data_IF_877192961306
#
_entry.id   IF_877192961306
#
_cell.length_a   1.000
_cell.length_b   1.000
_cell.length_c   1.000
_cell.angle_alpha   90.00
_cell.angle_beta   90.00
_cell.angle_gamma   90.00
#
_symmetry.space_group_name_H-M   'P 1'
#
loop_
_entity.id
_entity.type
_entity.pdbx_description
1 polymer ?
#
# COMPACT_ATOMS: atom_id res chain seq x y z
N UNK A 1 -18.23 10.75 1.13
CA UNK A 1 -16.72 11.06 0.24
C UNK A 1 -17.25 11.33 -1.15
N UNK A 2 -16.78 12.86 -1.44
CA UNK A 2 -17.13 13.29 -3.14
C UNK A 2 -16.70 12.15 -3.75
N UNK A 3 -17.01 11.59 -5.15
CA UNK A 3 -16.54 11.24 -5.76
C UNK A 3 -16.78 11.71 -7.28
N UNK A 4 -15.41 12.42 -7.92
CA UNK A 4 -15.68 13.02 -9.25
C UNK A 4 -15.35 12.15 -10.29
N UNK A 5 -16.15 12.15 -11.23
CA UNK A 5 -15.78 11.60 -12.52
C UNK A 5 -14.99 12.37 -13.14
N UNK A 6 -14.10 11.73 -14.05
CA UNK A 6 -12.52 11.90 -14.29
C UNK A 6 -13.09 11.41 -15.82
N UNK A 7 -12.64 11.62 -16.78
CA UNK A 7 -12.13 11.10 -18.29
C UNK A 7 -10.56 10.83 -18.29
N UNK A 8 -10.24 9.74 -19.00
CA UNK A 8 -8.76 9.47 -19.21
C UNK A 8 -8.70 8.98 -20.61
N UNK A 9 -7.94 8.84 -21.02
CA UNK A 9 -7.59 8.43 -22.41
C UNK A 9 -6.51 6.73 -21.84
N UNK A 10 -6.77 5.83 -22.08
CA UNK A 10 -5.13 4.52 -21.95
C UNK A 10 -5.79 3.96 -23.11
N UNK A 11 -4.36 3.23 -23.50
CA UNK A 11 -4.06 2.61 -24.63
C UNK A 11 -5.05 0.94 -24.34
N UNK A 12 -5.52 0.87 -25.60
CA UNK A 12 -6.36 -0.44 -25.71
C UNK A 12 -5.59 -1.36 -25.13
N UNK A 13 -4.82 -2.09 -25.25
CA UNK A 13 -3.54 -3.18 -24.50
C UNK A 13 -4.24 -3.22 -22.58
N UNK A 14 -4.06 -1.97 -22.40
CA UNK A 14 -4.35 -2.09 -20.87
C UNK A 14 -5.32 -2.12 -20.59
N UNK A 15 -6.79 -1.65 -21.58
CA UNK A 15 -8.25 -2.13 -21.35
C UNK A 15 -8.27 -3.31 -21.44
N UNK A 16 -7.95 -3.74 -22.19
CA UNK A 16 -8.41 -5.42 -22.91
C UNK A 16 -7.57 -6.29 -21.07
N UNK A 17 -6.47 -5.95 -20.98
CA UNK A 17 -5.82 -6.95 -19.88
C UNK A 17 -6.41 -6.64 -18.62
N UNK A 18 -7.25 -5.47 -17.95
CA UNK A 18 -8.16 -4.58 -17.15
C UNK A 18 -9.03 -5.61 -17.08
N UNK A 19 -9.73 -5.21 -18.09
CA UNK A 19 -10.98 -6.79 -18.80
C UNK A 19 -10.75 -7.71 -18.52
N UNK A 20 -9.36 -8.45 -18.79
CA UNK A 20 -9.06 -9.75 -18.34
C UNK A 20 -9.29 -10.13 -16.62
N UNK A 21 -8.75 -9.30 -15.97
CA UNK A 21 -8.77 -8.85 -14.84
C UNK A 21 -9.98 -8.48 -14.21
N UNK A 22 -10.59 -8.22 -14.57
CA UNK A 22 -11.60 -7.35 -13.55
C UNK A 22 -12.86 -6.87 -14.80
N UNK A 23 -14.38 -7.01 -14.34
CA UNK A 23 -15.32 -6.18 -15.33
C UNK A 23 -15.49 -5.08 -14.93
N UNK A 24 -14.81 -4.63 -13.72
CA UNK A 24 -14.79 -2.91 -13.51
C UNK A 24 -13.90 -2.07 -13.32
N UNK A 25 -13.22 -2.11 -14.86
CA UNK A 25 -11.92 -1.07 -14.96
C UNK A 25 -11.89 0.25 -14.41
N UNK A 26 -13.03 0.89 -13.97
CA UNK A 26 -13.18 2.20 -13.85
C UNK A 26 -12.81 1.84 -11.61
N UNK A 27 -13.85 0.93 -11.35
CA UNK A 27 -13.31 0.75 -10.13
C UNK A 27 -11.58 -0.01 -9.61
N UNK A 28 -11.12 -0.75 -10.71
CA UNK A 28 -9.64 -1.24 -10.90
C UNK A 28 -8.33 0.25 -10.69
N UNK A 29 -9.13 1.45 -11.14
CA UNK A 29 -8.32 2.48 -11.78
C UNK A 29 -8.48 3.10 -10.65
N UNK A 30 -9.65 3.70 -9.82
CA UNK A 30 -9.56 4.02 -8.93
C UNK A 30 -8.81 3.36 -7.40
N UNK A 31 -8.96 2.43 -7.17
CA UNK A 31 -8.14 1.95 -6.63
C UNK A 31 -6.56 1.45 -6.44
N UNK A 32 -6.40 1.40 -7.54
CA UNK A 32 -4.72 1.56 -8.15
C UNK A 32 -4.44 2.95 -7.88
N UNK A 33 -5.11 3.89 -8.53
CA UNK A 33 -5.17 5.34 -8.47
C UNK A 33 -4.78 5.94 -6.68
N UNK A 34 -5.80 5.49 -6.10
CA UNK A 34 -5.76 5.39 -4.41
C UNK A 34 -4.64 4.92 -3.55
N UNK A 35 -4.60 3.57 -4.30
CA UNK A 35 -2.93 2.70 -3.57
C UNK A 35 -2.03 3.51 -3.69
N UNK A 36 -1.79 4.03 -4.82
CA UNK A 36 -0.46 4.77 -5.86
C UNK A 36 -0.15 6.12 -5.24
N UNK A 37 -1.51 6.74 -4.84
CA UNK A 37 -1.20 8.06 -3.99
C UNK A 37 -1.05 7.94 -2.40
N UNK A 38 -1.80 7.04 -1.77
CA UNK A 38 -1.17 6.81 -0.69
C UNK A 38 0.32 6.61 -0.75
N UNK A 39 0.68 5.59 -1.29
CA UNK A 39 2.43 5.15 -0.71
C UNK A 39 3.32 6.61 -2.09
N UNK A 40 2.46 7.44 -2.32
CA UNK A 40 3.78 8.51 -2.51
C UNK A 40 3.71 9.77 -1.50
N UNK A 41 2.02 9.74 -1.14
CA UNK A 41 2.27 10.68 -0.01
C UNK A 41 3.15 10.23 1.33
N UNK A 42 2.87 8.93 1.56
CA UNK A 42 3.76 7.99 2.85
C UNK A 42 5.31 8.22 2.09
N UNK A 43 5.57 8.38 1.00
CA UNK A 43 7.41 8.39 0.54
C UNK A 43 7.62 9.50 1.07
N UNK A 44 7.14 10.53 0.52
CA UNK A 44 7.60 12.48 0.66
C UNK A 44 7.19 12.33 2.16
N UNK A 45 6.83 12.04 2.77
CA UNK A 45 6.47 11.57 4.91
C UNK A 45 7.73 11.58 5.32
N UNK A 46 7.92 10.08 4.34
CA UNK A 46 9.49 9.67 5.33
C UNK A 46 10.71 10.00 4.79
N UNK A 47 10.37 11.12 3.16
CA UNK A 47 11.58 11.80 2.66
C UNK A 47 11.95 13.33 3.57
N UNK A 48 10.94 13.86 3.53
CA UNK A 48 11.18 14.97 4.84
C UNK A 48 11.27 14.47 5.99
N UNK A 49 11.32 13.37 6.48
CA UNK A 49 11.52 12.51 8.06
C UNK A 49 13.33 12.50 7.78
N UNK A 50 13.66 11.55 7.05
CA UNK A 50 15.39 12.42 6.71
C UNK A 50 15.76 13.07 6.32
N UNK A 51 14.97 14.14 5.75
CA UNK A 51 15.88 15.48 5.66
C UNK A 51 16.20 15.82 7.06
N UNK A 52 15.21 15.73 7.94
CA UNK A 52 15.09 16.55 8.99
C UNK A 52 15.86 15.85 10.34
N UNK A 53 15.75 14.12 10.25
CA UNK A 53 16.81 13.45 10.53
C UNK A 53 17.98 12.72 10.89
N UNK A 54 18.17 12.38 9.75
CA UNK A 54 18.89 12.18 8.91
C UNK A 54 18.69 11.04 8.28
N UNK A 55 19.06 10.21 6.99
CA UNK A 55 18.74 8.37 6.52
C UNK A 55 18.47 7.59 7.77
N UNK A 56 17.53 6.95 7.08
CA UNK A 56 17.01 5.49 8.28
C UNK A 56 18.02 4.33 8.00
N UNK A 57 18.61 4.09 9.32
CA UNK A 57 19.85 2.98 9.07
C UNK A 57 19.03 1.92 8.97
N UNK A 58 19.75 0.94 8.22
CA UNK A 58 19.53 -0.33 8.20
C UNK A 58 18.78 -1.42 9.05
N UNK A 59 19.47 -0.99 10.70
CA UNK A 59 18.55 -1.96 11.42
C UNK A 59 17.07 -1.17 11.90
N UNK A 60 17.23 -0.10 11.87
CA UNK A 60 15.71 1.10 11.81
C UNK A 60 14.99 -0.08 10.95
N UNK A 61 15.48 0.42 9.21
CA UNK A 61 14.34 -1.18 8.45
C UNK A 61 14.42 -2.27 9.19
N UNK A 62 15.08 -2.84 9.24
CA UNK A 62 15.32 -4.19 9.27
C UNK A 62 13.97 -4.44 10.87
N UNK A 63 13.88 -3.77 11.52
CA UNK A 63 13.07 -3.57 12.89
C UNK A 63 11.47 -3.57 12.17
N UNK A 64 11.32 -2.17 11.59
CA UNK A 64 10.45 -1.73 11.13
C UNK A 64 9.65 -3.15 9.60
N UNK A 65 10.27 -3.53 9.11
CA UNK A 65 9.62 -5.07 8.38
C UNK A 65 9.79 -5.98 9.09
N UNK A 66 10.33 -6.66 10.11
CA UNK A 66 9.97 -7.13 11.17
C UNK A 66 8.60 -6.97 11.41
N UNK A 67 8.36 -5.65 12.15
CA UNK A 67 6.95 -5.23 12.60
C UNK A 67 5.37 -5.47 11.20
N UNK A 68 5.91 -5.06 10.06
CA UNK A 68 5.07 -4.92 8.86
C UNK A 68 5.07 -5.66 8.67
N UNK A 69 5.67 -6.63 8.35
CA UNK A 69 5.93 -8.17 7.54
C UNK A 69 5.69 -9.35 8.78
N UNK A 70 5.82 -9.08 9.99
CA UNK A 70 5.69 -9.47 11.10
C UNK A 70 3.49 -10.00 11.83
N UNK A 71 3.40 -11.34 11.24
CA UNK A 71 2.42 -12.08 11.79
C UNK A 71 1.43 -12.16 10.53
N UNK A 72 1.93 -12.54 9.10
CA UNK A 72 0.36 -13.77 9.03
C UNK A 72 0.92 -14.99 9.91
N UNK A 73 1.49 -14.92 11.32
CA UNK A 73 0.31 -16.22 11.62
C UNK A 73 -1.57 -15.84 12.20
N UNK A 74 -2.10 -17.58 11.41
CA UNK A 74 -3.11 -17.62 11.52
C UNK A 74 -3.52 -17.40 13.00
N UNK A 75 -4.37 -17.34 13.68
CA UNK A 75 -4.74 -16.87 14.86
C UNK A 75 -4.53 -18.16 15.87
N UNK A 76 -3.79 -18.16 16.92
CA UNK A 76 -4.19 -18.95 18.62
C UNK A 76 -3.27 -18.21 19.09
N UNK A 77 -3.75 -17.51 20.13
CA UNK A 77 -2.93 -16.97 20.92
C UNK A 77 -2.99 -18.51 21.96
N UNK A 78 -1.87 -18.93 22.74
CA UNK A 78 -2.14 -20.12 23.83
C UNK A 78 -1.91 -19.22 25.24
N UNK A 79 -3.33 -18.88 25.49
CA UNK A 79 -3.01 -18.71 26.94
C UNK A 79 -2.29 -19.54 27.90
N UNK A 80 -1.42 -19.15 27.99
CA UNK A 80 -0.48 -20.05 29.18
C UNK A 80 0.27 -19.57 29.92
N UNK A 81 0.03 -18.69 31.24
CA UNK A 81 0.41 -18.73 32.60
C UNK A 81 -0.22 -18.57 33.70
N UNK A 82 -0.48 -19.96 34.10
CA UNK A 82 0.38 -20.34 35.15
C UNK A 82 0.00 -20.26 36.89
N UNK A 83 -0.77 -21.34 37.43
CA UNK A 83 -1.27 -21.84 38.82
C UNK A 83 -0.04 -21.66 39.54
#
# INVERSE_FOLDING_TARGET
MATKKITITVPEEIVEAARGLTDNVSGFAAEALAARVRHELLGRDLQQYQEEYGAFTDEERAAADALLCGTSESGELPRAEAA
#
